data_IF_407751257807
#
_entry.id   IF_407751257807
#
_cell.length_a   1.000
_cell.length_b   1.000
_cell.length_c   1.000
_cell.angle_alpha   90.00
_cell.angle_beta   90.00
_cell.angle_gamma   90.00
#
_symmetry.space_group_name_H-M   'P 1'
#
loop_
_entity.id
_entity.type
_entity.pdbx_description
1 polymer ?
#
# COMPACT_ATOMS: atom_id res chain seq x y z
N UNK A 1 -2.25 20.99 24.06
CA UNK A 1 -1.19 20.75 23.59
C UNK A 1 -0.73 20.72 23.00
N UNK A 2 -0.45 20.29 23.15
CA UNK A 2 0.29 20.55 22.26
C UNK A 2 1.42 20.37 22.15
N UNK A 3 1.14 20.18 21.60
CA UNK A 3 1.96 19.96 21.29
C UNK A 3 2.58 20.34 21.03
N UNK A 4 1.95 20.12 20.58
CA UNK A 4 2.40 21.32 19.94
C UNK A 4 3.48 22.27 19.83
N UNK A 5 3.62 22.09 21.18
CA UNK A 5 5.13 22.99 21.11
C UNK A 5 6.40 22.71 20.42
N UNK A 6 6.11 21.50 18.97
CA UNK A 6 6.81 21.68 17.98
C UNK A 6 6.26 22.40 16.79
N UNK A 7 7.28 23.28 16.90
CA UNK A 7 7.76 24.36 15.74
C UNK A 7 7.59 23.85 14.00
N UNK A 8 5.93 23.98 13.20
CA UNK A 8 5.85 23.30 11.79
C UNK A 8 6.57 24.03 10.88
N UNK A 9 7.15 23.39 10.22
CA UNK A 9 7.75 23.77 8.86
C UNK A 9 7.35 24.61 8.16
N UNK A 10 7.88 25.55 7.21
CA UNK A 10 6.77 26.79 6.67
C UNK A 10 6.47 25.19 5.40
N UNK A 11 6.59 24.44 5.09
CA UNK A 11 6.57 23.48 3.81
C UNK A 11 5.17 22.65 5.01
N UNK A 12 5.39 22.44 6.15
CA UNK A 12 3.91 21.56 6.43
C UNK A 12 3.07 22.20 6.83
N UNK A 13 3.47 23.91 6.71
CA UNK A 13 2.21 25.11 7.08
C UNK A 13 1.73 24.70 6.23
N UNK A 14 2.16 25.03 4.93
CA UNK A 14 1.50 25.06 3.76
C UNK A 14 1.03 23.47 2.99
N UNK A 15 1.28 22.52 3.16
CA UNK A 15 0.69 21.35 3.19
C UNK A 15 -0.54 21.52 3.50
N UNK A 16 -0.63 21.50 5.10
CA UNK A 16 -2.17 21.74 5.91
C UNK A 16 -3.04 23.17 5.52
N UNK A 17 -2.48 23.67 4.52
CA UNK A 17 -3.69 25.11 3.95
C UNK A 17 -3.98 24.46 2.93
N UNK A 18 -2.84 23.00 2.07
CA UNK A 18 -3.64 22.78 0.87
C UNK A 18 -4.09 21.58 1.09
N UNK A 19 -4.86 21.00 2.24
CA UNK A 19 -5.83 20.27 2.70
C UNK A 19 -4.89 18.73 3.17
N UNK A 20 -3.42 19.03 3.06
CA UNK A 20 -2.58 17.56 3.45
C UNK A 20 -2.24 17.54 4.68
N UNK A 21 -1.85 16.04 5.16
CA UNK A 21 -1.28 15.74 6.48
C UNK A 21 -0.44 15.16 6.44
N UNK A 22 0.44 15.49 7.65
CA UNK A 22 1.74 14.63 7.95
C UNK A 22 1.05 13.07 8.40
N UNK A 23 1.76 12.10 7.85
CA UNK A 23 0.94 10.58 9.00
C UNK A 23 2.58 9.72 8.34
N UNK A 24 2.65 9.04 9.87
CA UNK A 24 3.46 7.84 9.79
C UNK A 24 2.94 6.42 9.78
N UNK A 25 3.40 6.08 8.70
CA UNK A 25 3.05 4.40 7.99
C UNK A 25 3.69 3.49 8.88
N UNK A 26 3.52 2.34 9.40
CA UNK A 26 4.56 1.24 9.78
C UNK A 26 4.26 0.03 8.57
N UNK A 27 5.45 0.20 7.96
CA UNK A 27 5.94 -1.13 6.92
C UNK A 27 6.44 -2.19 7.34
N UNK A 28 6.36 -3.05 7.67
CA UNK A 28 7.23 -4.17 7.68
C UNK A 28 7.87 -4.01 8.80
N UNK A 29 7.48 -3.40 9.87
CA UNK A 29 8.09 -3.08 11.03
C UNK A 29 9.14 -1.73 11.07
N UNK A 30 8.85 -0.94 9.85
CA UNK A 30 9.29 0.50 10.05
C UNK A 30 8.44 1.60 9.60
N UNK A 31 8.85 2.62 9.88
CA UNK A 31 8.04 3.65 10.19
C UNK A 31 8.23 4.76 9.14
N UNK A 32 7.34 5.19 8.88
CA UNK A 32 7.82 5.92 7.41
C UNK A 32 7.03 7.12 6.96
N UNK A 33 7.60 8.10 7.14
CA UNK A 33 6.61 9.77 7.50
C UNK A 33 6.39 9.90 5.80
N UNK A 34 5.23 10.29 5.58
CA UNK A 34 4.65 10.79 4.20
C UNK A 34 3.63 11.97 4.28
N UNK A 35 3.76 12.96 3.45
CA UNK A 35 2.59 13.96 3.61
C UNK A 35 1.78 13.55 2.38
N UNK A 36 0.58 13.68 2.59
CA UNK A 36 -0.58 13.00 1.87
C UNK A 36 -1.92 14.19 1.89
N UNK A 37 -2.86 14.08 0.84
CA UNK A 37 -4.39 14.54 1.07
C UNK A 37 -5.07 13.97 2.06
N UNK A 38 -5.47 14.80 2.80
CA UNK A 38 -6.17 14.61 4.20
C UNK A 38 -7.39 13.67 3.91
N UNK A 39 -7.76 13.85 2.91
CA UNK A 39 -8.84 13.18 2.66
C UNK A 39 -8.83 11.77 2.33
N UNK A 40 -7.47 11.24 2.09
CA UNK A 40 -6.85 9.85 1.97
C UNK A 40 -6.01 9.75 3.03
N UNK A 41 -6.38 10.01 4.12
CA UNK A 41 -5.59 9.14 4.98
C UNK A 41 -5.80 8.09 5.53
N UNK A 42 -7.67 7.64 5.38
CA UNK A 42 -7.91 6.28 5.97
C UNK A 42 -7.59 5.11 4.75
N UNK A 43 -7.57 6.08 3.55
CA UNK A 43 -7.03 4.82 2.75
C UNK A 43 -5.54 4.49 2.42
N UNK A 44 -4.71 5.18 2.91
CA UNK A 44 -3.61 4.72 3.08
C UNK A 44 -2.73 4.31 4.42
N UNK A 45 -3.82 4.89 5.43
CA UNK A 45 -4.03 3.57 6.48
C UNK A 45 -4.21 2.22 6.34
N UNK A 46 -5.71 1.99 5.52
CA UNK A 46 -6.21 0.36 5.10
C UNK A 46 -5.39 -0.29 4.34
N UNK A 47 -4.11 0.73 3.23
CA UNK A 47 -3.26 0.12 1.87
C UNK A 47 -2.05 -0.11 2.79
N UNK A 48 -1.34 0.29 3.81
CA UNK A 48 -0.55 0.22 4.98
C UNK A 48 -1.21 -1.24 5.67
N UNK A 49 -1.77 -1.25 5.97
CA UNK A 49 -2.78 -2.21 6.88
C UNK A 49 -2.21 -4.21 5.82
N UNK A 50 -3.15 -3.43 4.40
CA UNK A 50 -3.40 -4.74 3.80
C UNK A 50 -1.64 -5.09 3.55
N UNK A 51 -1.24 -4.53 3.30
CA UNK A 51 0.32 -4.57 2.78
C UNK A 51 1.15 -5.31 3.70
N UNK A 52 0.81 -5.03 5.02
CA UNK A 52 1.29 -5.44 6.25
C UNK A 52 1.09 -6.95 6.17
N UNK A 53 -0.23 -7.05 6.36
CA UNK A 53 -0.85 -8.23 6.42
C UNK A 53 -0.50 -9.49 5.47
N UNK A 54 -0.35 -8.84 4.07
CA UNK A 54 0.51 -9.88 2.83
C UNK A 54 1.62 -9.84 3.35
N UNK A 55 2.57 -9.53 3.70
CA UNK A 55 4.13 -9.42 4.16
C UNK A 55 3.73 -11.05 5.36
N UNK A 56 2.90 -10.58 5.91
CA UNK A 56 2.84 -11.45 6.90
C UNK A 56 2.36 -12.93 6.38
N UNK A 57 1.77 -13.47 5.43
CA UNK A 57 1.64 -14.60 4.46
C UNK A 57 2.62 -15.35 3.68
N UNK A 58 3.46 -14.13 3.48
CA UNK A 58 4.80 -14.87 2.78
C UNK A 58 6.06 -14.85 3.61
N UNK A 59 5.30 -14.52 5.53
CA UNK A 59 6.29 -15.08 5.64
C UNK A 59 6.43 -16.92 6.42
N UNK A 60 5.15 -17.63 5.85
CA UNK A 60 5.14 -18.67 5.46
C UNK A 60 6.26 -20.00 4.68
N UNK A 61 6.56 -18.87 4.09
CA UNK A 61 7.13 -19.32 2.93
C UNK A 61 8.63 -19.91 3.27
N UNK A 62 9.95 -20.80 3.02
CA UNK A 62 11.08 -20.85 3.57
C UNK A 62 11.86 -19.85 3.09
N UNK A 63 12.89 -19.47 3.13
CA UNK A 63 14.04 -18.96 3.03
C UNK A 63 13.53 -17.23 2.81
N UNK A 64 12.43 -17.27 3.06
CA UNK A 64 12.07 -15.50 2.55
C UNK A 64 12.53 -14.95 3.50
N UNK A 65 13.43 -13.49 3.08
CA UNK A 65 13.76 -12.79 4.54
C UNK A 65 12.91 -11.35 3.79
N UNK A 66 13.23 -10.33 5.08
CA UNK A 66 11.65 -9.31 4.76
C UNK A 66 11.89 -8.71 3.52
N UNK A 67 13.15 -8.71 2.57
CA UNK A 67 13.03 -8.00 1.61
C UNK A 67 12.25 -8.70 0.85
N UNK A 68 12.20 -10.20 0.59
CA UNK A 68 11.40 -11.15 -0.43
C UNK A 68 10.14 -11.00 -0.47
N UNK A 69 9.57 -11.08 1.08
CA UNK A 69 8.37 -10.76 1.11
C UNK A 69 7.90 -9.46 0.95
N UNK A 70 8.91 -8.33 0.59
CA UNK A 70 8.59 -7.03 0.23
C UNK A 70 7.84 -7.14 -1.33
N UNK A 71 9.20 -7.89 -2.02
CA UNK A 71 9.27 -7.61 -2.90
C UNK A 71 8.14 -8.48 -3.82
N UNK A 72 7.79 -9.56 -3.22
CA UNK A 72 6.63 -10.81 -3.39
C UNK A 72 5.21 -9.50 -3.50
N UNK A 73 5.20 -8.51 -2.29
CA UNK A 73 4.13 -8.09 -2.00
C UNK A 73 3.64 -7.18 -3.24
N UNK A 74 4.88 -6.72 -3.41
CA UNK A 74 4.83 -4.81 -4.15
C UNK A 74 4.64 -5.74 -5.44
N UNK A 75 5.10 -6.87 -6.21
CA UNK A 75 4.94 -7.26 -7.91
C UNK A 75 3.23 -7.89 -7.67
N UNK A 76 2.79 -8.16 -6.06
CA UNK A 76 1.10 -8.72 -6.37
C UNK A 76 0.42 -7.45 -6.75
N UNK A 77 0.93 -6.68 -5.75
CA UNK A 77 -0.41 -5.71 -6.17
C UNK A 77 -0.04 -4.55 -7.01
N UNK A 78 1.52 -4.31 -7.86
CA UNK A 78 1.30 -3.50 -8.80
C UNK A 78 0.37 -4.54 -10.20
N UNK A 79 0.66 -5.96 -10.30
CA UNK A 79 -0.06 -6.60 -10.97
C UNK A 79 -1.35 -6.32 -11.02
N UNK A 80 -1.97 -6.28 -9.62
CA UNK A 80 -3.48 -6.14 -9.40
C UNK A 80 -3.79 -4.95 -9.94
N UNK A 81 -2.76 -3.90 -9.59
CA UNK A 81 -3.47 -2.50 -9.95
C UNK A 81 -3.33 -2.05 -11.34
N UNK A 82 -2.62 -3.10 -12.25
CA UNK A 82 -2.38 -3.01 -13.72
C UNK A 82 -3.20 -3.49 -14.29
N UNK A 83 -4.05 -4.75 -13.74
CA UNK A 83 -5.19 -5.47 -14.35
C UNK A 83 -6.42 -4.55 -14.34
N UNK A 84 -6.44 -4.02 -13.01
CA UNK A 84 -7.61 -2.64 -12.13
C UNK A 84 -7.87 -1.48 -13.63
N UNK A 85 -6.59 -1.18 -13.53
CA UNK A 85 -6.98 0.19 -14.69
C UNK A 85 -6.71 -0.63 -16.09
N UNK A 86 -6.81 -1.75 -16.14
CA UNK A 86 -7.00 -2.24 -17.67
C UNK A 86 -8.89 -2.26 -17.41
N UNK A 87 -9.03 -3.24 -16.24
CA UNK A 87 -10.44 -3.84 -16.23
C UNK A 87 -11.71 -2.34 -16.28
N UNK A 88 -10.91 -1.39 -15.95
CA UNK A 88 -11.56 0.09 -15.80
C UNK A 88 -11.89 0.79 -17.25
N UNK A 89 -10.86 0.49 -17.81
CA UNK A 89 -10.65 0.62 -19.49
C UNK A 89 -12.07 -0.39 -20.35
N UNK A 90 -11.91 -1.15 -20.01
CA UNK A 90 -12.43 -2.65 -21.05
C UNK A 90 -13.48 -2.75 -20.52
N UNK A 91 -13.92 -2.91 -19.32
CA UNK A 91 -15.91 -3.19 -18.74
C UNK A 91 -15.82 -4.52 -17.96
N UNK A 92 -17.23 -5.50 -17.99
CA UNK A 92 -17.22 -6.40 -16.84
C UNK A 92 -16.53 -7.50 -17.63
N UNK A 93 -16.25 -7.86 -18.76
CA UNK A 93 -15.91 -8.66 -19.23
C UNK A 93 -14.18 -9.22 -18.30
N UNK A 94 -13.19 -8.11 -17.91
CA UNK A 94 -11.87 -8.01 -17.96
C UNK A 94 -11.89 -8.15 -16.16
N UNK A 95 -13.17 -7.99 -15.25
CA UNK A 95 -13.39 -8.65 -14.16
C UNK A 95 -13.26 -9.72 -13.95
N UNK A 96 -13.48 -10.59 -15.06
CA UNK A 96 -13.39 -12.31 -14.52
C UNK A 96 -11.79 -11.95 -14.63
N UNK A 97 -10.87 -11.57 -16.17
CA UNK A 97 -9.66 -11.75 -16.39
C UNK A 97 -8.90 -11.32 -15.38
N UNK A 98 -9.10 -10.09 -14.41
CA UNK A 98 -8.65 -10.04 -13.03
C UNK A 98 -8.59 -10.95 -12.07
N UNK A 99 -9.88 -11.54 -12.08
CA UNK A 99 -9.94 -12.56 -10.47
C UNK A 99 -8.92 -14.17 -11.37
N UNK A 100 -8.91 -14.42 -12.70
CA UNK A 100 -7.94 -15.37 -12.64
C UNK A 100 -6.56 -14.87 -12.63
N UNK A 101 -6.31 -13.97 -13.11
CA UNK A 101 -4.99 -13.16 -13.15
C UNK A 101 -4.48 -13.55 -11.50
N UNK A 102 -5.12 -13.41 -11.02
CA UNK A 102 -5.04 -13.12 -9.22
C UNK A 102 -4.73 -14.73 -8.84
N UNK A 103 -5.74 -15.44 -9.16
CA UNK A 103 -5.59 -16.99 -8.74
C UNK A 103 -4.39 -17.47 -9.12
N UNK A 104 -4.06 -16.86 -10.66
CA UNK A 104 -2.82 -17.21 -11.26
C UNK A 104 -1.27 -16.93 -10.11
N UNK A 105 -1.47 -15.80 -9.97
CA UNK A 105 -0.41 -14.76 -9.00
C UNK A 105 -0.65 -15.92 -7.97
N UNK A 106 -1.19 -16.37 -6.99
CA UNK A 106 -0.95 -17.14 -5.88
C UNK A 106 -0.55 -18.25 -6.18
N UNK A 107 -0.96 -19.12 -7.14
CA UNK A 107 -0.54 -20.48 -7.06
C UNK A 107 1.02 -20.25 -7.54
N UNK A 108 1.34 -19.36 -8.54
CA UNK A 108 2.63 -18.59 -8.74
C UNK A 108 3.25 -18.97 -7.54
N UNK A 109 3.30 -17.72 -6.53
CA UNK A 109 3.62 -17.31 -5.09
C UNK A 109 3.75 -18.84 -4.23
N UNK A 110 2.56 -19.32 -4.17
CA UNK A 110 2.60 -20.48 -3.48
C UNK A 110 3.78 -21.90 -3.61
N UNK A 111 3.71 -21.83 -5.36
CA UNK A 111 4.68 -22.25 -5.79
C UNK A 111 6.11 -22.47 -5.25
#
# INVERSE_FOLDING_TARGET
MHCSSKTRTRRELEAMAEGKIKVNLSIAGKSYPMTIDAANEELYREAAKRLNEKITEYSKIPKFDIQDRLAMAALRYSILALTTEHSSALGDEDVEELYALEERIRKYVKA
#
